data_IF_859450656497
#
_entry.id   IF_859450656497
#
_cell.length_a   1.000
_cell.length_b   1.000
_cell.length_c   1.000
_cell.angle_alpha   90.00
_cell.angle_beta   90.00
_cell.angle_gamma   90.00
#
_symmetry.space_group_name_H-M   'P 1'
#
loop_
_entity.id
_entity.type
_entity.pdbx_description
1 polymer ?
#
# COMPACT_ATOMS: atom_id res chain seq x y z
N UNK A 1 21.49 6.90 -80.18
CA UNK A 1 21.54 5.97 -81.03
C UNK A 1 20.63 4.39 -80.64
N UNK A 2 19.54 4.84 -81.46
CA UNK A 2 18.51 3.38 -81.43
C UNK A 2 19.05 2.61 -82.03
N UNK A 3 17.89 1.19 -82.26
CA UNK A 3 16.57 0.80 -81.67
C UNK A 3 16.43 -0.74 -82.11
N UNK A 4 15.27 -1.16 -81.50
CA UNK A 4 14.86 -2.60 -81.81
C UNK A 4 14.26 -3.21 -80.62
N UNK A 5 13.12 -3.48 -80.93
CA UNK A 5 12.13 -4.15 -81.32
C UNK A 5 11.95 -5.63 -81.32
N UNK A 6 10.94 -5.79 -80.86
CA UNK A 6 9.98 -6.89 -81.95
C UNK A 6 9.46 -8.05 -80.50
N UNK A 7 8.32 -8.99 -80.34
CA UNK A 7 7.19 -9.06 -81.01
C UNK A 7 5.83 -10.21 -80.15
N UNK A 8 4.87 -9.64 -80.09
CA UNK A 8 3.81 -10.78 -79.43
C UNK A 8 3.62 -12.13 -79.77
N UNK A 9 3.24 -12.56 -78.91
CA UNK A 9 2.47 -14.01 -79.18
C UNK A 9 1.85 -14.18 -78.03
N UNK A 10 0.36 -14.06 -78.18
CA UNK A 10 -0.59 -14.55 -77.93
C UNK A 10 -1.27 -15.84 -78.12
N UNK A 11 -1.65 -16.87 -77.41
CA UNK A 11 -2.39 -17.74 -77.04
C UNK A 11 -2.74 -18.07 -76.01
N UNK A 12 -4.24 -18.02 -76.49
CA UNK A 12 -5.24 -18.36 -75.69
C UNK A 12 -5.63 -20.16 -75.61
N UNK A 13 -6.07 -20.89 -74.31
CA UNK A 13 -6.50 -22.07 -74.61
C UNK A 13 -7.25 -21.96 -73.33
N UNK A 14 -8.40 -22.34 -73.39
CA UNK A 14 -9.96 -22.75 -72.93
C UNK A 14 -9.59 -23.77 -71.37
N UNK A 15 -10.62 -23.46 -70.61
CA UNK A 15 -11.32 -25.01 -69.73
C UNK A 15 -11.37 -25.67 -69.33
N UNK A 16 -10.97 -26.36 -67.89
CA UNK A 16 -11.73 -27.33 -67.71
C UNK A 16 -12.21 -27.21 -66.13
N UNK A 17 -13.68 -27.23 -65.84
CA UNK A 17 -14.06 -26.42 -64.37
C UNK A 17 -14.62 -28.30 -64.14
N UNK A 18 -13.30 -28.47 -62.82
CA UNK A 18 -14.05 -29.75 -61.74
C UNK A 18 -14.11 -29.08 -60.56
N UNK A 19 -15.80 -29.52 -60.58
CA UNK A 19 -16.12 -29.17 -58.68
C UNK A 19 -16.10 -30.44 -58.01
N UNK A 20 -15.18 -30.35 -57.14
CA UNK A 20 -14.97 -31.34 -56.42
C UNK A 20 -15.58 -30.27 -54.86
N UNK A 21 -16.36 -30.60 -54.72
CA UNK A 21 -17.50 -30.64 -53.36
C UNK A 21 -16.02 -31.60 -52.15
N UNK A 22 -15.35 -30.55 -51.71
CA UNK A 22 -14.10 -30.97 -50.17
C UNK A 22 -15.11 -30.96 -48.85
N UNK A 23 -15.61 -31.71 -48.24
CA UNK A 23 -15.90 -31.29 -46.82
C UNK A 23 -14.74 -30.47 -45.69
N UNK A 24 -15.21 -29.30 -45.80
CA UNK A 24 -14.54 -28.28 -45.03
C UNK A 24 -14.60 -28.84 -43.43
N UNK A 25 -13.98 -29.78 -42.99
CA UNK A 25 -13.94 -29.75 -41.25
C UNK A 25 -13.49 -28.48 -40.75
N UNK A 26 -14.13 -27.89 -40.08
CA UNK A 26 -14.00 -26.63 -39.13
C UNK A 26 -13.07 -27.29 -38.27
N UNK A 27 -12.01 -26.53 -38.56
CA UNK A 27 -10.51 -26.76 -37.12
C UNK A 27 -10.93 -25.99 -36.58
N UNK A 28 -11.53 -25.99 -35.19
CA UNK A 28 -11.42 -25.05 -34.24
C UNK A 28 -10.20 -25.10 -34.12
N UNK A 29 -9.05 -24.34 -34.84
CA UNK A 29 -7.88 -23.67 -33.68
C UNK A 29 -8.14 -23.35 -32.18
N UNK A 30 -7.71 -23.50 -31.14
CA UNK A 30 -7.95 -23.24 -30.46
C UNK A 30 -7.04 -21.66 -30.28
N UNK A 31 -7.49 -20.72 -30.67
CA UNK A 31 -6.66 -19.42 -30.01
C UNK A 31 -5.85 -19.49 -28.87
N UNK A 32 -4.53 -19.64 -28.96
CA UNK A 32 -4.41 -19.56 -27.72
C UNK A 32 -4.49 -18.09 -26.90
N UNK A 33 -4.97 -18.49 -25.91
CA UNK A 33 -4.91 -17.27 -24.95
C UNK A 33 -4.17 -16.60 -25.32
N UNK A 34 -4.45 -15.55 -25.26
CA UNK A 34 -2.99 -14.10 -25.85
C UNK A 34 -3.19 -14.03 -24.08
N UNK A 35 -1.94 -13.81 -23.53
CA UNK A 35 -1.78 -13.13 -22.24
C UNK A 35 -2.29 -11.80 -23.04
N UNK A 36 -3.32 -11.14 -21.98
CA UNK A 36 -3.58 -9.51 -22.39
C UNK A 36 -2.44 -9.17 -21.39
N UNK A 37 -1.90 -8.69 -22.48
CA UNK A 37 -0.53 -7.96 -21.68
C UNK A 37 -1.87 -6.40 -20.84
N UNK A 38 -1.95 -6.89 -19.86
CA UNK A 38 -2.96 -5.57 -18.99
C UNK A 38 -2.59 -4.69 -18.70
N UNK A 39 -2.99 -3.77 -18.86
CA UNK A 39 -2.31 -2.54 -18.46
C UNK A 39 -1.63 -2.34 -17.00
N UNK A 40 -1.01 -2.14 -16.83
CA UNK A 40 -0.20 -1.91 -15.22
C UNK A 40 -0.78 -1.43 -14.09
N UNK A 41 -1.01 -1.34 -12.77
CA UNK A 41 -1.45 -0.83 -11.88
C UNK A 41 -0.42 -0.28 -10.54
N UNK A 42 -0.14 1.41 -11.11
CA UNK A 42 0.68 2.01 -9.86
C UNK A 42 0.33 1.54 -8.55
N UNK A 43 0.79 1.29 -7.53
CA UNK A 43 0.17 1.42 -6.10
C UNK A 43 1.64 2.01 -5.15
N UNK A 44 1.21 3.07 -4.40
CA UNK A 44 1.54 3.30 -3.56
C UNK A 44 2.02 2.79 -1.97
N UNK A 45 3.03 2.56 -1.46
CA UNK A 45 3.00 2.02 -0.60
C UNK A 45 4.12 1.95 0.55
N UNK A 46 4.24 2.30 2.00
CA UNK A 46 5.06 2.60 2.72
C UNK A 46 6.50 0.95 1.89
N UNK A 47 7.81 1.32 2.18
CA UNK A 47 8.97 0.26 1.98
C UNK A 47 9.33 -0.04 3.23
N UNK A 48 9.71 1.16 4.51
CA UNK A 48 10.41 0.95 5.36
C UNK A 48 9.69 0.30 6.85
N UNK A 49 8.22 -0.49 7.20
CA UNK A 49 7.36 -0.42 8.02
C UNK A 49 7.18 -1.69 7.89
N UNK A 50 8.07 -2.92 8.76
CA UNK A 50 7.84 -4.48 9.02
C UNK A 50 5.87 -4.52 9.22
N UNK A 51 5.99 -5.82 8.87
CA UNK A 51 4.21 -6.02 8.68
C UNK A 51 2.99 -4.95 8.57
N UNK A 52 3.92 -3.89 8.12
CA UNK A 52 2.55 -3.12 7.69
C UNK A 52 2.43 -2.72 5.65
N UNK A 53 4.42 -2.32 5.45
CA UNK A 53 4.50 -2.04 4.12
C UNK A 53 6.02 -2.03 4.03
N UNK A 54 6.64 -3.31 3.17
CA UNK A 54 8.00 -3.45 3.75
C UNK A 54 9.15 -3.64 2.26
N UNK A 55 9.80 -2.86 1.79
CA UNK A 55 10.53 -3.53 0.71
C UNK A 55 11.83 -3.93 1.05
N UNK A 56 11.89 -5.60 0.68
CA UNK A 56 13.08 -6.51 1.61
C UNK A 56 13.81 -6.20 0.45
N UNK A 57 15.81 -6.65 1.46
CA UNK A 57 16.92 -6.63 1.16
C UNK A 57 16.60 -6.94 -0.46
N UNK A 58 15.59 -8.47 -1.02
CA UNK A 58 15.41 -8.84 -2.44
C UNK A 58 15.02 -8.23 -3.42
N UNK A 59 14.15 -7.01 -3.09
CA UNK A 59 13.11 -5.80 -3.71
C UNK A 59 12.08 -6.73 -3.42
N UNK A 60 11.60 -8.04 -2.95
CA UNK A 60 10.27 -8.00 -2.54
C UNK A 60 9.73 -7.33 -1.32
N UNK A 61 7.94 -7.08 -1.80
CA UNK A 61 7.11 -6.33 -0.86
C UNK A 61 6.40 -7.29 0.04
N UNK A 62 6.31 -6.83 1.20
CA UNK A 62 5.80 -7.48 1.98
C UNK A 62 5.46 -6.34 3.32
N UNK A 63 3.55 -7.04 3.88
CA UNK A 63 3.12 -6.07 4.66
C UNK A 63 1.39 -6.03 4.89
N UNK A 64 1.06 -6.06 5.83
CA UNK A 64 -0.72 -5.90 5.76
C UNK A 64 -0.87 -4.63 4.39
N UNK A 65 -0.77 -3.84 4.53
CA UNK A 65 -1.00 -3.33 3.34
C UNK A 65 -0.71 -3.60 1.79
N UNK A 66 0.52 -4.02 1.60
CA UNK A 66 0.86 -5.04 0.54
C UNK A 66 -0.53 -6.15 0.35
N UNK A 67 -0.58 -7.15 1.63
CA UNK A 67 -1.52 -7.90 1.20
C UNK A 67 -2.90 -7.58 0.66
N UNK A 68 -3.35 -6.00 1.62
CA UNK A 68 -4.98 -5.54 0.99
C UNK A 68 -4.81 -4.94 -0.75
N UNK A 69 -3.58 -4.14 -0.91
CA UNK A 69 -3.58 -3.69 -2.04
C UNK A 69 -3.46 -4.81 -3.26
N UNK A 70 -2.86 -5.88 -3.50
CA UNK A 70 -2.49 -7.24 -3.90
C UNK A 70 -4.19 -7.67 -4.14
N UNK A 71 -4.72 -7.87 -3.05
CA UNK A 71 -6.30 -8.15 -2.98
C UNK A 71 -6.72 -7.33 -3.62
N UNK A 72 -6.81 -6.41 -3.65
CA UNK A 72 -7.76 -5.16 -4.30
C UNK A 72 -7.12 -4.83 -5.75
N UNK A 73 -6.60 -5.20 -6.20
CA UNK A 73 -6.11 -4.83 -7.50
C UNK A 73 -6.26 -5.83 -7.77
N UNK A 74 -6.17 -7.53 -7.59
CA UNK A 74 -6.92 -8.44 -8.28
C UNK A 74 -8.50 -8.27 -8.40
N UNK A 75 -9.05 -7.87 -7.42
CA UNK A 75 -10.47 -7.58 -7.77
C UNK A 75 -10.54 -6.19 -8.64
N UNK A 76 -9.66 -5.62 -9.28
CA UNK A 76 -10.20 -4.49 -10.47
C UNK A 76 -9.68 -4.90 -11.55
N UNK A 77 -9.08 -6.62 -11.49
CA UNK A 77 -8.49 -7.14 -12.34
C UNK A 77 -7.34 -7.00 -13.12
N UNK A 78 -6.10 -6.61 -12.13
CA UNK A 78 -5.20 -6.90 -12.59
C UNK A 78 -4.80 -8.14 -11.74
N UNK A 79 -3.59 -9.22 -12.19
CA UNK A 79 -2.83 -9.80 -11.64
C UNK A 79 -1.57 -9.34 -10.86
N UNK A 80 -1.06 -10.34 -9.86
CA UNK A 80 0.33 -9.40 -9.28
C UNK A 80 1.23 -9.31 -9.64
N UNK A 81 1.90 -9.91 -10.99
CA UNK A 81 2.80 -9.03 -12.26
C UNK A 81 2.34 -8.11 -12.17
N UNK A 82 1.64 -7.55 -12.59
CA UNK A 82 0.90 -6.20 -12.76
C UNK A 82 1.03 -5.14 -12.02
N UNK A 83 1.42 -5.16 -11.29
CA UNK A 83 1.45 -4.28 -9.74
C UNK A 83 2.82 -3.52 -9.67
N UNK A 84 2.56 -2.14 -10.31
CA UNK A 84 3.98 -1.60 -9.73
C UNK A 84 4.19 -0.74 -8.29
N UNK A 85 4.87 -1.17 -7.70
CA UNK A 85 5.30 -0.73 -6.55
C UNK A 85 5.44 0.35 -6.56
N UNK A 86 5.11 1.66 -6.12
CA UNK A 86 5.96 3.02 -5.39
C UNK A 86 6.01 3.14 -3.68
N UNK A 87 7.28 3.65 -3.49
CA UNK A 87 7.13 4.01 -2.38
C UNK A 87 6.34 5.61 -1.88
N UNK A 88 5.45 5.31 -0.68
CA UNK A 88 4.30 6.34 -0.54
C UNK A 88 5.03 7.00 0.79
N UNK A 89 6.24 7.78 1.12
CA UNK A 89 5.97 9.02 2.29
C UNK A 89 5.04 9.52 2.65
N UNK A 90 5.21 9.62 3.86
CA UNK A 90 3.75 10.21 4.29
C UNK A 90 3.35 11.83 4.36
N UNK A 91 4.69 12.71 3.68
CA UNK A 91 4.05 13.96 2.86
C UNK A 91 4.38 13.81 1.53
N UNK A 92 4.14 12.71 1.06
CA UNK A 92 4.22 12.90 -0.89
C UNK A 92 2.76 12.49 -1.12
N UNK A 93 2.04 11.88 -0.29
CA UNK A 93 1.02 10.89 -0.37
C UNK A 93 -0.17 11.67 -1.45
N UNK A 94 -0.55 13.14 -0.92
CA UNK A 94 -1.52 13.46 -1.31
C UNK A 94 -1.24 14.12 -2.55
N UNK A 95 -0.31 14.25 -3.22
CA UNK A 95 0.94 15.08 -4.09
C UNK A 95 0.74 13.82 -5.10
N UNK A 96 1.30 12.68 -4.87
CA UNK A 96 1.64 11.50 -5.84
C UNK A 96 0.07 11.18 -6.41
N UNK A 97 -1.00 11.11 -5.61
CA UNK A 97 -2.58 10.79 -6.17
C UNK A 97 -3.12 12.22 -6.91
N UNK A 98 -2.57 13.47 -6.42
CA UNK A 98 -3.29 14.63 -7.27
C UNK A 98 -2.64 14.42 -8.75
N UNK A 99 -1.12 14.48 -8.66
CA UNK A 99 -0.59 14.46 -9.90
C UNK A 99 -0.65 12.74 -10.55
N UNK A 100 -1.17 12.16 -10.45
CA UNK A 100 -1.44 10.53 -11.25
C UNK A 100 -0.35 9.96 -11.38
N UNK A 101 0.72 9.83 -10.30
CA UNK A 101 1.83 9.48 -10.11
C UNK A 101 1.80 8.05 -9.58
N UNK A 102 0.38 7.49 -8.84
CA UNK A 102 0.17 6.30 -8.78
C UNK A 102 -1.92 6.41 -8.45
N UNK A 103 -1.95 4.88 -8.91
CA UNK A 103 -3.37 4.84 -8.90
C UNK A 103 -4.04 4.93 -7.81
N UNK A 104 -3.86 4.45 -6.75
CA UNK A 104 -3.96 4.50 -5.35
C UNK A 104 -3.23 4.00 -4.34
N UNK A 105 -3.23 4.62 -2.90
CA UNK A 105 -2.03 4.15 -2.03
C UNK A 105 -2.89 3.86 -0.96
N UNK A 106 -2.55 2.53 -0.25
CA UNK A 106 -2.51 1.74 0.85
C UNK A 106 -0.86 1.89 1.32
N UNK A 107 -0.60 2.46 2.65
CA UNK A 107 0.70 3.28 3.33
C UNK A 107 0.42 3.65 4.68
N UNK A 108 -0.07 3.00 5.46
CA UNK A 108 -1.36 3.19 7.00
C UNK A 108 -1.47 5.21 6.60
N UNK A 109 -2.60 5.13 5.93
CA UNK A 109 -3.10 6.11 5.82
C UNK A 109 -4.08 6.51 6.22
N UNK A 110 -4.07 7.09 7.25
CA UNK A 110 -4.91 7.71 8.12
C UNK A 110 -5.56 8.66 7.78
N UNK A 111 -7.14 8.21 7.38
CA UNK A 111 -8.46 9.50 7.19
C UNK A 111 -8.83 10.49 8.17
N UNK A 112 -8.52 11.73 7.34
CA UNK A 112 -8.83 12.85 8.30
C UNK A 112 -9.41 13.84 7.09
N UNK A 113 -9.80 14.55 8.20
CA UNK A 113 -10.42 16.06 7.21
C UNK A 113 -9.35 16.56 5.90
N UNK A 114 -8.58 17.20 6.99
CA UNK A 114 -7.61 17.85 6.28
C UNK A 114 -6.89 16.89 4.78
N UNK A 115 -6.61 15.57 4.73
CA UNK A 115 -6.68 14.52 3.61
C UNK A 115 -7.85 14.51 2.55
N UNK A 116 -8.94 14.61 3.31
CA UNK A 116 -10.29 14.69 2.77
C UNK A 116 -10.64 15.64 1.94
N UNK A 117 -9.89 16.61 1.81
CA UNK A 117 -9.86 17.93 1.14
C UNK A 117 -9.46 17.77 0.27
N UNK A 118 -8.19 16.73 -0.18
CA UNK A 118 -7.30 17.08 -1.06
C UNK A 118 -7.14 15.56 -2.02
N UNK A 119 -7.74 14.34 -1.27
CA UNK A 119 -7.87 13.39 -2.21
C UNK A 119 -9.21 12.63 -1.52
N UNK A 120 -9.48 11.33 -1.94
CA UNK A 120 -10.44 10.24 -1.67
C UNK A 120 -10.12 9.16 -0.80
N UNK A 121 -11.13 8.83 0.04
CA UNK A 121 -10.83 7.25 0.87
C UNK A 121 -11.23 6.60 0.16
N UNK A 122 -11.03 5.30 0.45
CA UNK A 122 -11.77 3.97 0.34
C UNK A 122 -11.74 3.33 1.99
N UNK A 123 -11.85 2.70 2.48
CA UNK A 123 -11.92 2.05 3.78
C UNK A 123 -13.23 2.76 4.38
N UNK A 124 -12.62 2.36 5.99
CA UNK A 124 -11.39 2.62 6.76
C UNK A 124 -11.25 0.60 6.54
N UNK A 125 -9.97 -0.02 6.40
CA UNK A 125 -9.44 -1.74 6.05
C UNK A 125 -8.71 -1.99 7.39
N UNK A 126 -8.27 -0.82 8.00
CA UNK A 126 -7.55 -0.87 9.36
C UNK A 126 -8.26 -0.20 10.55
N UNK A 127 -8.05 -0.57 11.56
CA UNK A 127 -7.89 0.58 12.87
C UNK A 127 -6.72 0.48 13.19
N UNK A 128 -5.87 1.35 13.80
CA UNK A 128 -4.83 1.32 14.82
C UNK A 128 -4.98 2.21 15.78
N UNK A 129 -4.01 2.53 16.76
CA UNK A 129 -4.19 3.77 17.47
C UNK A 129 -2.74 4.23 17.66
N UNK A 130 -2.39 5.33 17.83
CA UNK A 130 -1.25 6.33 17.88
C UNK A 130 -0.77 5.75 19.66
N UNK A 131 0.16 5.51 19.57
CA UNK A 131 1.50 5.06 21.18
C UNK A 131 3.08 5.76 20.61
N UNK A 132 3.34 5.04 21.54
CA UNK A 132 4.63 5.23 21.38
C UNK A 132 5.56 4.34 22.16
N UNK A 133 7.14 4.17 21.01
CA UNK A 133 7.70 3.11 21.49
C UNK A 133 9.44 3.55 21.95
N UNK A 134 8.98 3.32 23.01
CA UNK A 134 10.36 3.47 24.01
C UNK A 134 11.44 2.73 24.33
N UNK A 135 12.87 2.81 24.73
CA UNK A 135 13.80 1.55 25.22
C UNK A 135 12.78 0.56 26.42
N UNK A 136 13.36 -0.43 26.28
CA UNK A 136 12.67 -1.54 27.39
C UNK A 136 13.33 -1.13 28.59
N UNK A 137 14.34 -0.27 29.23
CA UNK A 137 14.63 -0.09 30.24
C UNK A 137 14.32 1.09 31.11
N UNK A 138 13.61 1.72 29.93
CA UNK A 138 13.61 3.27 29.99
C UNK A 138 11.95 3.51 31.30
N UNK A 139 11.77 3.64 32.43
CA UNK A 139 10.68 4.06 33.31
C UNK A 139 10.18 5.32 33.52
N UNK A 140 10.94 6.07 32.50
CA UNK A 140 10.70 7.70 32.70
C UNK A 140 9.27 7.91 32.39
N UNK A 141 8.51 7.41 30.88
CA UNK A 141 7.52 7.16 30.74
C UNK A 141 6.60 6.39 31.03
N UNK A 142 5.40 6.92 31.85
CA UNK A 142 4.46 6.12 32.42
C UNK A 142 2.71 6.84 31.79
N UNK A 143 3.05 7.72 31.49
CA UNK A 143 1.85 8.35 31.14
C UNK A 143 2.27 9.68 29.68
N UNK A 144 1.02 9.99 29.08
CA UNK A 144 1.05 10.85 28.09
C UNK A 144 1.98 12.31 28.30
N UNK A 145 1.45 12.58 29.43
CA UNK A 145 2.16 14.03 29.74
C UNK A 145 3.46 13.83 30.03
N UNK A 146 4.16 12.64 30.31
CA UNK A 146 5.66 12.28 30.81
C UNK A 146 6.44 12.57 29.23
N UNK A 147 5.58 12.92 28.04
CA UNK A 147 6.96 12.96 26.49
C UNK A 147 6.66 14.59 26.30
N UNK A 148 6.15 15.43 27.55
CA UNK A 148 6.81 16.67 27.67
C UNK A 148 8.37 16.72 27.78
N UNK A 149 8.72 17.81 27.23
CA UNK A 149 10.48 18.31 27.55
C UNK A 149 11.64 16.81 27.10
N UNK A 150 10.33 15.82 26.77
CA UNK A 150 11.23 14.52 25.70
C UNK A 150 11.67 14.71 24.07
N UNK A 151 13.06 14.42 23.70
CA UNK A 151 13.05 14.19 22.58
C UNK A 151 12.14 13.26 21.62
N UNK A 152 11.35 13.46 21.15
CA UNK A 152 10.60 12.79 20.10
C UNK A 152 10.74 12.10 18.79
N UNK A 153 10.57 11.52 18.09
CA UNK A 153 10.71 11.11 16.64
C UNK A 153 9.48 10.58 16.19
N UNK A 154 9.17 11.51 15.09
CA UNK A 154 8.01 10.69 14.58
C UNK A 154 8.54 11.04 12.75
N UNK A 155 7.54 11.23 11.71
CA UNK A 155 7.96 11.60 10.33
C UNK A 155 6.85 12.70 10.15
N UNK A 156 7.56 13.46 9.34
CA UNK A 156 7.05 14.50 8.27
C UNK A 156 5.97 14.02 7.73
N UNK A 157 4.65 14.79 7.86
CA UNK A 157 3.01 14.73 7.28
C UNK A 157 2.37 13.30 8.03
N UNK A 158 2.79 12.71 9.17
CA UNK A 158 2.04 11.88 9.97
C UNK A 158 1.27 12.75 10.80
N UNK A 159 -0.08 12.34 10.73
CA UNK A 159 -1.05 12.44 12.06
C UNK A 159 -0.50 12.33 13.69
N UNK A 160 0.30 11.24 13.56
CA UNK A 160 1.14 11.07 15.19
C UNK A 160 2.16 12.32 15.18
N UNK A 161 3.01 12.91 14.39
CA UNK A 161 3.78 13.89 14.66
C UNK A 161 2.74 15.50 14.92
N UNK A 162 1.71 15.54 14.12
CA UNK A 162 0.51 16.39 14.47
C UNK A 162 0.11 16.68 15.85
N UNK A 163 0.24 15.57 16.46
CA UNK A 163 -0.91 14.97 17.43
C UNK A 163 -0.36 15.43 18.63
N UNK A 164 1.07 14.74 18.11
CA UNK A 164 1.94 15.29 19.86
C UNK A 164 2.43 16.42 19.98
N UNK A 165 2.16 17.39 19.16
CA UNK A 165 2.89 18.82 18.72
C UNK A 165 1.43 19.77 19.38
N UNK A 166 0.05 19.40 19.39
CA UNK A 166 -0.69 20.22 19.16
C UNK A 166 -1.49 19.56 20.38
N UNK A 167 -1.84 18.65 21.06
CA UNK A 167 -2.52 18.07 21.57
C UNK A 167 -2.12 17.37 23.23
N UNK A 168 -0.71 16.16 22.71
CA UNK A 168 -0.71 15.64 24.11
C UNK A 168 0.63 15.78 24.78
N UNK A 169 1.55 16.77 23.65
CA UNK A 169 2.52 16.90 24.55
C UNK A 169 3.56 18.31 23.72
N UNK A 170 2.98 19.10 23.94
CA UNK A 170 3.32 20.54 23.17
C UNK A 170 4.12 21.18 23.45
N UNK A 171 4.54 20.86 24.34
CA UNK A 171 6.25 21.10 25.10
C UNK A 171 7.50 19.96 24.72
N UNK A 172 7.13 18.96 24.05
CA UNK A 172 7.92 17.95 23.23
C UNK A 172 9.28 18.43 22.38
N UNK A 173 10.10 17.79 22.76
CA UNK A 173 11.34 18.23 21.55
C UNK A 173 11.01 17.41 20.18
N UNK A 174 10.04 17.60 19.37
CA UNK A 174 9.80 16.81 18.26
C UNK A 174 11.05 16.44 17.14
N UNK A 175 11.49 15.60 16.63
CA UNK A 175 11.92 15.07 15.49
C UNK A 175 11.46 14.85 14.43
N UNK A 176 11.51 15.27 13.12
CA UNK A 176 10.99 14.66 11.73
C UNK A 176 11.68 14.27 11.00
N UNK A 177 11.76 12.63 10.67
CA UNK A 177 12.23 12.34 9.59
C UNK A 177 11.72 11.90 8.44
N UNK A 178 11.96 11.21 7.21
CA UNK A 178 11.80 11.09 6.16
C UNK A 178 10.91 9.46 6.19
N UNK A 179 11.40 8.54 7.19
CA UNK A 179 10.96 7.28 7.66
C UNK A 179 10.95 7.13 9.25
N UNK A 180 10.38 6.34 9.53
CA UNK A 180 10.20 5.78 10.90
C UNK A 180 12.00 4.76 11.38
N UNK A 181 12.24 4.05 10.32
CA UNK A 181 13.61 3.38 10.88
C UNK A 181 14.70 4.50 10.96
N UNK A 182 14.80 5.18 9.92
CA UNK A 182 15.57 6.66 11.05
C UNK A 182 15.48 6.84 12.65
N UNK A 183 14.27 7.18 13.19
CA UNK A 183 13.83 7.00 14.40
C UNK A 183 14.36 6.32 15.36
N UNK A 184 14.52 4.80 14.68
CA UNK A 184 14.78 3.48 15.99
C UNK A 184 16.07 3.87 15.99
N UNK A 185 17.18 3.68 15.50
CA UNK A 185 18.57 3.76 15.21
C UNK A 185 18.61 5.19 16.58
N UNK A 186 18.31 6.27 16.37
CA UNK A 186 18.51 7.38 17.52
C UNK A 186 17.89 6.86 19.28
N UNK A 187 16.90 6.10 18.70
CA UNK A 187 16.09 5.28 19.93
C UNK A 187 16.92 4.58 20.64
N UNK A 188 17.57 3.93 19.84
CA UNK A 188 18.52 2.57 20.24
C UNK A 188 19.80 3.14 21.41
N UNK A 189 19.98 4.31 20.63
CA UNK A 189 21.23 4.82 20.88
C UNK A 189 20.74 6.16 22.14
N UNK A 190 19.43 6.18 22.32
CA UNK A 190 19.41 7.51 23.10
C UNK A 190 19.66 8.66 22.55
N UNK A 191 19.20 9.18 21.55
CA UNK A 191 19.44 10.06 20.74
C UNK A 191 18.28 10.89 21.42
N UNK A 192 17.26 9.96 20.76
CA UNK A 192 15.75 10.27 20.81
C UNK A 192 15.28 9.62 22.07
N UNK A 193 13.92 9.82 23.48
CA UNK A 193 14.19 9.69 24.52
C UNK A 193 12.44 7.97 23.59
N UNK A 194 11.67 8.81 23.04
CA UNK A 194 10.83 8.29 22.30
C UNK A 194 10.16 8.13 20.85
N UNK A 195 10.05 7.37 20.18
CA UNK A 195 9.11 7.62 18.38
C UNK A 195 7.72 7.39 18.46
N UNK A 196 6.84 7.97 18.55
CA UNK A 196 5.41 7.79 18.20
C UNK A 196 5.28 8.28 16.86
N UNK A 197 4.23 6.76 16.41
CA UNK A 197 3.43 6.47 15.50
C UNK A 197 2.33 5.29 15.78
N UNK A 198 1.89 4.74 15.07
CA UNK A 198 0.63 3.81 15.14
C UNK A 198 1.05 2.42 16.34
N UNK A 199 0.65 1.76 16.94
CA UNK A 199 0.89 0.96 17.17
C UNK A 199 1.38 -0.42 16.33
N UNK A 200 0.47 -0.95 15.46
CA UNK A 200 0.54 -1.85 14.33
C UNK A 200 2.18 -1.17 13.81
N UNK A 201 2.44 0.08 13.75
CA UNK A 201 4.21 -0.05 12.77
C UNK A 201 4.73 -0.30 13.97
N UNK A 202 4.34 0.07 15.45
CA UNK A 202 5.44 -0.08 16.56
C UNK A 202 5.71 -1.51 16.94
N UNK A 203 4.82 -2.15 16.91
CA UNK A 203 4.99 -3.79 16.71
C UNK A 203 5.77 -4.16 16.08
N UNK A 204 5.75 -3.58 14.76
CA UNK A 204 6.25 -4.72 13.69
C UNK A 204 7.75 -4.14 13.73
N UNK A 205 7.86 -3.20 14.33
CA UNK A 205 9.59 -2.96 14.57
C UNK A 205 9.70 -3.67 15.48
N UNK A 206 9.30 -3.52 16.51
CA UNK A 206 9.78 -4.05 18.09
C UNK A 206 9.75 -5.85 17.73
N UNK A 207 9.19 -6.40 16.92
CA UNK A 207 9.07 -7.56 16.83
C UNK A 207 10.67 -8.29 15.64
N UNK A 208 11.56 -6.96 15.12
CA UNK A 208 12.81 -7.10 14.33
C UNK A 208 13.63 -7.88 15.07
N UNK A 209 13.99 -9.27 14.78
CA UNK A 209 14.87 -10.18 15.63
C UNK A 209 16.38 -8.87 16.11
N UNK A 210 16.73 -7.74 15.49
CA UNK A 210 17.70 -7.07 15.91
C UNK A 210 17.43 -6.34 16.93
N UNK A 211 16.04 -6.04 17.41
CA UNK A 211 15.26 -5.14 18.46
C UNK A 211 14.61 -6.00 19.26
N UNK A 212 14.72 -7.33 19.10
CA UNK A 212 14.09 -7.97 20.67
C UNK A 212 14.58 -7.90 21.91
N UNK A 213 13.39 -7.67 22.24
CA UNK A 213 13.73 -6.97 23.94
C UNK A 213 14.34 -5.61 24.45
N UNK A 214 14.84 -4.72 22.97
CA UNK A 214 15.30 -3.15 22.93
C UNK A 214 14.20 -2.57 23.20
N UNK A 215 13.10 -2.52 22.79
CA UNK A 215 12.02 -1.58 22.89
C UNK A 215 10.72 -2.59 23.80
N UNK A 216 9.96 -1.37 23.89
CA UNK A 216 8.58 -1.64 24.46
C UNK A 216 7.78 -0.38 24.21
N UNK A 217 6.17 -0.98 23.47
CA UNK A 217 5.34 0.11 23.41
C UNK A 217 4.81 0.58 24.92
N UNK A 218 4.26 2.08 24.97
CA UNK A 218 3.57 2.37 25.58
C UNK A 218 2.46 2.24 26.00
N UNK A 219 1.68 1.67 25.28
CA UNK A 219 0.50 1.28 25.93
C UNK A 219 -1.03 2.46 25.84
N UNK A 220 -0.74 3.70 25.36
CA UNK A 220 -1.50 4.77 25.56
C UNK A 220 -2.67 5.08 24.55
N UNK A 221 -2.50 4.60 23.55
CA UNK A 221 -3.85 4.60 22.92
C UNK A 221 -4.00 6.52 22.87
N UNK A 222 -3.61 7.10 22.05
CA UNK A 222 -3.32 8.53 21.90
C UNK A 222 -4.43 8.89 21.09
N UNK A 223 -4.30 8.26 20.12
CA UNK A 223 -6.01 8.38 19.24
C UNK A 223 -5.87 7.31 18.25
N UNK A 224 -7.58 7.33 17.98
CA UNK A 224 -8.01 6.21 16.30
C UNK A 224 -7.48 6.57 15.37
N UNK A 225 -6.49 5.89 14.32
CA UNK A 225 -6.20 5.82 13.47
C UNK A 225 -6.87 5.09 12.39
N UNK A 226 -7.71 5.18 11.56
CA UNK A 226 -8.51 4.81 10.38
C UNK A 226 -7.83 4.75 9.30
N UNK A 227 -7.17 3.69 9.00
CA UNK A 227 -6.58 3.34 7.53
C UNK A 227 -7.23 3.37 6.58
N UNK A 228 -6.67 4.17 5.49
CA UNK A 228 -8.03 4.43 4.09
C UNK A 228 -6.87 3.66 3.03
N UNK A 229 -7.58 3.69 1.81
CA UNK A 229 -6.64 3.70 0.27
C UNK A 229 -7.05 4.99 0.23
N UNK A 230 -5.96 5.62 -0.06
CA UNK A 230 -6.41 6.87 -0.85
C UNK A 230 -6.72 6.59 -2.56
N UNK A 231 -7.20 7.56 -3.03
CA UNK A 231 -7.17 7.60 -4.60
C UNK A 231 -7.48 9.40 -4.76
N UNK A 232 -7.01 9.55 -6.17
CA UNK A 232 -7.36 10.26 -6.83
C UNK A 232 -9.09 11.17 -6.11
N UNK A 233 -8.92 12.92 -5.87
CA UNK A 233 -10.59 12.88 -5.57
C UNK A 233 -11.18 13.35 -6.94
N UNK A 234 -12.72 12.43 -6.27
CA UNK A 234 -13.11 12.25 -7.56
C UNK A 234 -13.43 10.86 -8.34
N UNK A 235 -12.24 10.12 -8.23
CA UNK A 235 -12.10 9.07 -8.88
C UNK A 235 -13.25 7.78 -8.48
N UNK A 236 -13.64 7.23 -9.47
CA UNK A 236 -14.74 5.71 -9.56
C UNK A 236 -13.90 5.00 -8.53
N UNK A 237 -12.45 4.66 -8.55
CA UNK A 237 -11.55 4.00 -7.61
C UNK A 237 -12.39 3.59 -6.46
N UNK A 238 -13.03 4.43 -5.93
CA UNK A 238 -13.41 4.76 -4.37
C UNK A 238 -14.71 3.63 -4.03
N UNK A 239 -15.23 3.49 -4.88
CA UNK A 239 -16.41 2.50 -5.15
C UNK A 239 -16.22 1.17 -5.02
N UNK A 240 -15.14 0.97 -6.32
CA UNK A 240 -14.59 -0.50 -6.60
C UNK A 240 -14.11 -0.88 -5.19
N UNK A 241 -13.34 0.00 -4.89
CA UNK A 241 -12.40 -0.45 -3.40
C UNK A 241 -12.64 -0.67 -2.44
N UNK A 242 -13.97 -0.10 -2.10
CA UNK A 242 -14.92 -0.41 -0.88
C UNK A 242 -15.09 -1.33 -1.19
N UNK A 243 -15.89 -1.78 -2.49
CA UNK A 243 -16.08 -3.23 -2.70
C UNK A 243 -15.44 -4.35 -2.68
N UNK A 244 -14.28 -4.18 -2.85
CA UNK A 244 -12.99 -5.14 -2.90
C UNK A 244 -13.15 -5.48 -1.28
N UNK A 245 -12.95 -4.48 -0.81
CA UNK A 245 -12.56 -4.59 1.14
C UNK A 245 -13.60 -4.90 1.83
N UNK A 246 -14.85 -5.03 1.37
CA UNK A 246 -16.22 -5.68 2.01
C UNK A 246 -15.35 -7.04 1.48
N UNK A 247 -15.61 -7.61 0.21
CA UNK A 247 -15.46 -9.33 -0.08
C UNK A 247 -14.20 -9.76 0.62
N UNK A 248 -13.26 -8.67 1.16
CA UNK A 248 -12.15 -9.35 1.57
C UNK A 248 -12.19 -9.88 2.70
N UNK A 249 -12.88 -8.91 3.59
CA UNK A 249 -13.55 -9.04 4.72
C UNK A 249 -14.63 -10.79 4.42
N UNK A 250 -15.40 -10.82 3.79
CA UNK A 250 -16.83 -11.68 3.81
C UNK A 250 -15.87 -13.19 4.03
N UNK A 251 -14.86 -12.76 2.59
CA UNK A 251 -14.60 -14.23 2.34
C UNK A 251 -12.99 -14.63 3.29
N UNK A 252 -12.80 -14.04 4.14
CA UNK A 252 -11.82 -14.32 5.54
C UNK A 252 -9.65 -14.21 5.36
N UNK A 253 -10.15 -13.32 3.53
CA UNK A 253 -8.66 -12.87 3.27
C UNK A 253 -8.41 -12.09 4.31
N UNK A 254 -8.81 -11.18 4.37
CA UNK A 254 -8.15 -9.97 5.68
C UNK A 254 -8.03 -10.39 6.79
N UNK A 255 -8.69 -11.05 7.70
CA UNK A 255 -8.01 -12.10 8.82
C UNK A 255 -6.98 -12.75 8.33
N UNK A 256 -6.56 -13.97 7.18
CA UNK A 256 -5.41 -14.26 7.18
C UNK A 256 -4.62 -13.41 6.84
N UNK A 257 -4.83 -12.36 6.52
CA UNK A 257 -3.59 -10.88 5.86
C UNK A 257 -3.17 -10.45 7.76
N UNK A 258 -4.10 -10.56 8.18
CA UNK A 258 -3.56 -10.10 10.03
C UNK A 258 -2.67 -11.17 10.72
N UNK A 259 -3.66 -12.53 10.48
CA UNK A 259 -3.04 -13.32 11.22
C UNK A 259 -1.28 -13.66 10.97
N UNK A 260 -1.14 -13.41 9.33
CA UNK A 260 0.13 -13.26 8.10
C UNK A 260 1.47 -12.49 8.78
N UNK A 261 0.27 -11.09 8.81
CA UNK A 261 1.64 -9.50 9.19
C UNK A 261 1.88 -9.59 10.71
N UNK A 262 0.58 -9.69 11.45
CA UNK A 262 0.51 -9.25 13.00
C UNK A 262 0.95 -10.53 13.74
N UNK A 263 0.65 -11.53 13.49
CA UNK A 263 1.13 -12.38 14.57
C UNK A 263 2.48 -12.42 14.67
N UNK A 264 3.28 -12.59 13.80
CA UNK A 264 5.13 -12.67 14.36
C UNK A 264 5.03 -11.64 15.46
N UNK A 265 4.43 -10.42 15.46
CA UNK A 265 4.96 -9.49 16.33
C UNK A 265 3.85 -9.44 17.68
N UNK A 266 2.77 -10.66 17.70
CA UNK A 266 1.96 -10.87 18.90
C UNK A 266 1.27 -8.79 19.24
N UNK A 267 0.76 -8.49 17.68
CA UNK A 267 0.21 -7.17 17.75
C UNK A 267 -1.68 -7.38 17.77
N UNK A 268 -2.22 -7.21 19.00
CA UNK A 268 -3.38 -7.57 19.33
C UNK A 268 -4.14 -6.42 18.36
N UNK A 269 -4.92 -6.65 17.02
CA UNK A 269 -5.65 -5.86 16.04
C UNK A 269 -7.00 -5.45 16.58
N UNK A 270 -7.23 -4.35 16.19
CA UNK A 270 -9.25 -4.48 16.32
C UNK A 270 -9.81 -4.96 15.19
N UNK A 271 -10.75 -5.55 15.53
CA UNK A 271 -11.68 -6.33 15.11
C UNK A 271 -11.71 -5.56 13.19
N UNK A 272 -11.67 -6.23 11.53
CA UNK A 272 -12.08 -5.37 10.92
C UNK A 272 -12.81 -4.43 10.46
N UNK A 273 -12.36 -2.97 10.20
CA UNK A 273 -13.46 -2.25 10.18
C UNK A 273 -14.71 -1.84 9.58
N UNK A 274 -16.14 -1.57 9.96
CA UNK A 274 -16.76 -1.70 8.74
C UNK A 274 -16.76 -0.10 7.81
N UNK A 275 -16.86 -0.30 6.43
CA UNK A 275 -16.18 0.35 5.63
C UNK A 275 -17.19 1.59 5.85
N UNK A 276 -16.95 3.30 5.55
CA UNK A 276 -17.79 4.23 5.69
C UNK A 276 -17.98 4.63 7.17
N UNK A 277 -17.11 3.94 7.96
CA UNK A 277 -17.41 4.19 9.33
C UNK A 277 -16.24 4.60 9.85
N UNK A 278 -16.09 5.63 10.76
CA UNK A 278 -14.94 6.62 10.93
C UNK A 278 -14.99 6.40 12.20
N UNK A 279 -13.96 5.67 13.14
CA UNK A 279 -13.63 5.73 14.68
C UNK A 279 -13.46 6.72 15.36
N UNK A 280 -13.78 7.61 16.33
CA UNK A 280 -13.45 9.22 16.44
C UNK A 280 -12.57 8.78 17.99
#
# INVERSE_FOLDING_TARGET
MNPLRTTRTLVASATAVVLALGSASLAHGAVPAGHDDGEEITIGIKFDQPGIGLKTPDGTYTGFDVDVATYVAKELGHDPDQIVWKEAKSADRETMLQRGDVDFIAASYSINDERAEKVDFAGPYLLAHQDVLIRADDDSIKQPSDLNDKRLCSVTGSTSAQNVKDEIAPDAQLQEYGGYSECLTGLENGVIDALTTDDSILAGYAAQEEFEGKFKLGGFELSNENYGIGVQKGSDLKNKINAALEKMVEDGSWDAAVEKNFGPANYQNEPAPKIGVIVE
#
